data_IF_535063355060
#
_entry.id   IF_535063355060
#
_cell.length_a   1.000
_cell.length_b   1.000
_cell.length_c   1.000
_cell.angle_alpha   90.00
_cell.angle_beta   90.00
_cell.angle_gamma   90.00
#
_symmetry.space_group_name_H-M   'P 1'
#
loop_
_entity.id
_entity.type
_entity.pdbx_description
1 polymer ?
#
# COMPACT_ATOMS: atom_id res chain seq x y z
N UNK A 1 -13.94 -15.83 1.77
CA UNK A 1 -12.79 -15.57 0.86
C UNK A 1 -12.68 -14.21 0.61
N UNK A 2 -12.22 -13.53 1.69
CA UNK A 2 -12.07 -12.10 1.37
C UNK A 2 -11.02 -11.49 0.63
N UNK A 3 -11.30 -11.01 -0.28
CA UNK A 3 -10.59 -9.95 -1.49
C UNK A 3 -10.55 -8.85 -1.06
N UNK A 4 -11.75 -8.47 -0.32
CA UNK A 4 -11.34 -7.14 -0.02
C UNK A 4 -10.49 -6.77 0.96
N UNK A 5 -9.89 -7.15 1.88
CA UNK A 5 -8.43 -7.18 2.74
C UNK A 5 -7.18 -6.60 1.81
N UNK A 6 -6.98 -7.19 0.69
CA UNK A 6 -5.32 -6.84 0.12
C UNK A 6 -5.58 -4.92 -0.46
N UNK A 7 -6.34 -5.35 -1.05
CA UNK A 7 -6.91 -4.01 -1.99
C UNK A 7 -6.93 -2.77 -0.89
N UNK A 8 -7.10 -2.84 0.40
CA UNK A 8 -7.46 -1.36 1.27
C UNK A 8 -6.09 -0.70 1.23
N UNK A 9 -4.75 -1.07 1.65
CA UNK A 9 -3.78 -0.49 1.47
C UNK A 9 -3.21 -0.30 0.29
N UNK A 10 -3.52 -1.01 -1.20
CA UNK A 10 -3.14 -1.01 -2.39
C UNK A 10 -3.77 0.22 -3.13
N UNK A 11 -5.06 0.70 -2.55
CA UNK A 11 -5.91 2.08 -2.89
C UNK A 11 -5.43 3.40 -2.09
N UNK A 12 -5.15 2.86 -1.05
CA UNK A 12 -4.48 3.88 0.07
C UNK A 12 -3.51 4.58 -0.54
N UNK A 13 -2.53 3.39 -0.76
CA UNK A 13 -1.33 3.75 -1.32
C UNK A 13 -1.52 4.75 -2.73
N UNK A 14 -2.46 4.03 -3.45
CA UNK A 14 -2.13 4.74 -4.82
C UNK A 14 -3.03 6.09 -4.82
N UNK A 15 -3.87 6.69 -3.44
CA UNK A 15 -4.58 7.49 -3.38
C UNK A 15 -3.60 8.40 -2.75
N UNK A 16 -2.87 8.30 -1.65
CA UNK A 16 -1.77 9.06 -0.62
C UNK A 16 -2.68 8.70 0.64
N UNK A 17 -3.02 8.10 1.07
CA UNK A 17 -4.15 8.18 2.49
C UNK A 17 -3.02 7.35 3.30
N UNK A 18 -1.94 8.52 4.35
CA UNK A 18 -1.03 8.02 4.86
C UNK A 18 -1.98 7.60 6.76
N UNK A 19 -3.09 8.03 6.85
CA UNK A 19 -3.54 7.57 7.59
C UNK A 19 -4.20 6.29 7.88
N UNK A 20 -4.63 5.93 6.74
CA UNK A 20 -4.83 4.27 6.73
C UNK A 20 -3.55 3.38 6.83
N UNK A 21 -2.41 3.86 6.08
CA UNK A 21 -1.49 3.49 5.68
C UNK A 21 -0.57 3.09 7.02
N UNK A 22 -1.08 3.59 7.87
CA UNK A 22 -0.30 3.59 9.63
C UNK A 22 -1.09 2.09 10.11
N UNK A 23 -1.83 1.90 9.55
CA UNK A 23 -2.72 0.76 10.53
C UNK A 23 -2.58 -0.09 9.96
N UNK A 24 -1.66 -0.68 8.86
CA UNK A 24 -0.97 -1.90 8.03
C UNK A 24 0.12 -2.54 8.80
N UNK A 25 0.08 -3.82 8.90
CA UNK A 25 1.27 -4.26 9.11
C UNK A 25 1.79 -5.01 7.95
N UNK A 26 3.31 -4.95 8.57
CA UNK A 26 4.20 -5.81 7.30
C UNK A 26 3.77 -6.43 5.98
N UNK A 27 3.49 -7.34 6.71
CA UNK A 27 2.58 -8.41 5.34
C UNK A 27 1.74 -7.95 4.62
N UNK A 28 0.74 -6.73 4.95
CA UNK A 28 -0.12 -6.41 3.99
C UNK A 28 0.26 -5.19 3.15
N UNK A 29 2.14 -4.30 4.11
CA UNK A 29 2.72 -3.52 3.24
C UNK A 29 3.07 -4.06 1.74
N UNK A 30 3.64 -5.41 2.56
CA UNK A 30 4.37 -6.57 0.61
C UNK A 30 3.75 -7.43 0.30
N UNK A 31 2.23 -7.30 0.34
CA UNK A 31 1.29 -8.15 -0.16
C UNK A 31 1.28 -7.69 -1.55
N UNK A 32 1.05 -8.69 -2.66
CA UNK A 32 0.84 -8.10 -3.90
C UNK A 32 -0.66 -8.30 -4.41
N UNK A 33 -1.66 -7.45 -4.99
CA UNK A 33 -2.85 -7.65 -5.65
C UNK A 33 -2.53 -8.02 -6.71
N UNK A 34 -3.82 -8.46 -7.33
CA UNK A 34 -4.67 -9.53 -8.65
C UNK A 34 -3.34 -8.67 -10.16
N UNK A 35 -2.71 -7.32 -9.94
CA UNK A 35 -1.84 -7.20 -10.81
C UNK A 35 -0.41 -7.50 -10.72
N UNK A 36 -0.37 -8.34 -9.53
CA UNK A 36 0.84 -8.23 -8.76
C UNK A 36 1.96 -7.03 -8.28
N UNK A 37 1.07 -6.10 -8.26
CA UNK A 37 1.60 -4.71 -7.56
C UNK A 37 1.55 -4.80 -6.04
N UNK A 38 2.36 -3.97 -5.18
CA UNK A 38 2.53 -3.82 -4.46
C UNK A 38 1.94 -2.44 -3.92
N UNK A 39 1.88 -2.45 -2.32
CA UNK A 39 1.05 -1.13 -2.24
C UNK A 39 2.22 0.24 -2.65
N UNK A 40 3.34 -0.26 -2.37
CA UNK A 40 4.55 0.59 -2.32
C UNK A 40 4.70 0.75 -4.17
N UNK A 41 4.43 -0.20 -4.89
CA UNK A 41 4.71 0.40 -5.93
C UNK A 41 3.48 0.87 -7.14
N UNK A 42 2.35 0.93 -6.07
CA UNK A 42 1.07 2.13 -6.29
C UNK A 42 1.43 3.64 -6.07
N UNK A 43 2.22 3.70 -4.75
CA UNK A 43 2.38 4.95 -4.58
C UNK A 43 3.74 5.22 -5.30
N UNK A 44 4.15 4.47 -5.62
CA UNK A 44 5.42 5.12 -6.74
C UNK A 44 5.17 5.21 -7.99
N UNK A 45 3.96 4.73 -8.48
CA UNK A 45 3.71 4.89 -9.85
C UNK A 45 2.98 6.08 -9.85
N UNK A 46 2.12 6.71 -8.81
CA UNK A 46 0.98 8.02 -8.36
C UNK A 46 1.62 9.04 -8.17
N UNK A 47 3.54 8.71 -7.79
CA UNK A 47 3.91 10.06 -7.16
C UNK A 47 3.71 10.53 -5.65
N UNK A 48 2.94 9.29 -4.75
CA UNK A 48 3.06 9.38 -3.44
C UNK A 48 4.26 9.60 -2.24
N UNK A 49 5.03 10.69 -2.65
CA UNK A 49 6.18 10.14 -1.97
C UNK A 49 5.80 9.51 -0.36
N UNK A 50 5.20 10.58 0.25
CA UNK A 50 5.18 10.20 1.69
C UNK A 50 4.44 8.67 1.96
N UNK A 51 3.67 8.46 1.23
CA UNK A 51 3.15 7.02 1.37
C UNK A 51 3.96 6.16 0.63
N UNK A 52 4.92 6.28 -0.10
CA UNK A 52 6.05 5.21 -0.50
C UNK A 52 6.88 5.45 0.53
N UNK A 53 7.61 6.49 1.36
CA UNK A 53 8.79 6.39 2.71
C UNK A 53 8.18 5.74 3.76
N UNK A 54 6.74 6.57 4.19
CA UNK A 54 6.31 5.26 5.34
C UNK A 54 5.96 4.07 5.10
N UNK A 55 5.82 3.37 3.78
CA UNK A 55 5.44 1.96 3.12
C UNK A 55 6.30 1.55 3.68
N UNK A 56 7.78 1.82 2.62
CA UNK A 56 8.84 1.73 2.59
C UNK A 56 9.74 1.37 4.35
N UNK A 57 9.85 2.75 5.00
CA UNK A 57 10.35 2.41 6.00
C UNK A 57 9.62 1.61 7.52
N UNK A 58 8.52 1.08 6.91
CA UNK A 58 7.68 -0.10 7.93
C UNK A 58 7.84 -1.63 6.72
N UNK A 59 7.96 -1.58 5.65
CA UNK A 59 8.22 -2.43 4.78
C UNK A 59 8.85 -3.69 5.36
#
# INVERSE_FOLDING_TARGET
>A
MSFMDSDRFHRAARDGYLDLLQEANRKELNSRDEDGMTPAMWASYYGHLDALRLIVGRG
#
